data_IF_086516520382
#
_entry.id   IF_086516520382
#
_cell.length_a   1.000
_cell.length_b   1.000
_cell.length_c   1.000
_cell.angle_alpha   90.00
_cell.angle_beta   90.00
_cell.angle_gamma   90.00
#
_symmetry.space_group_name_H-M   'P 1'
#
loop_
_entity.id
_entity.type
_entity.pdbx_description
1 polymer ?
#
# COMPACT_ATOMS: atom_id res chain seq x y z
N UNK A 1 43.40 30.26 12.62
CA UNK A 1 43.61 29.03 12.29
C UNK A 1 43.58 29.17 10.67
N UNK A 2 44.47 28.59 10.06
CA UNK A 2 44.58 28.50 8.74
C UNK A 2 43.30 27.75 7.72
N UNK A 3 43.05 28.05 7.04
CA UNK A 3 41.72 27.39 5.89
C UNK A 3 42.17 25.82 6.24
N UNK A 4 43.40 25.20 5.89
CA UNK A 4 43.69 24.05 6.05
C UNK A 4 42.99 23.25 7.57
N UNK A 5 43.50 23.96 8.66
CA UNK A 5 43.09 23.45 9.83
C UNK A 5 41.60 23.73 10.40
N UNK A 6 41.15 24.72 9.36
CA UNK A 6 39.55 24.56 9.13
C UNK A 6 39.12 23.38 8.34
N UNK A 7 39.29 23.32 7.70
CA UNK A 7 38.76 21.91 6.83
C UNK A 7 38.89 20.52 7.28
N UNK A 8 39.90 20.40 8.26
CA UNK A 8 40.91 18.76 8.97
C UNK A 8 39.55 18.90 10.22
N UNK A 9 39.45 20.03 11.05
CA UNK A 9 38.72 20.15 12.05
C UNK A 9 37.08 19.75 11.83
N UNK A 10 36.62 20.36 10.72
CA UNK A 10 35.19 20.15 10.17
C UNK A 10 35.41 18.62 9.46
N UNK A 11 36.03 18.18 8.32
CA UNK A 11 36.00 16.68 8.39
C UNK A 11 36.27 15.61 9.61
N UNK A 12 36.85 16.26 10.55
CA UNK A 12 37.43 15.39 12.09
C UNK A 12 35.77 15.30 12.10
N UNK A 13 35.27 16.52 12.38
CA UNK A 13 33.50 16.89 13.28
C UNK A 13 32.88 16.13 12.59
N UNK A 14 32.80 15.98 11.37
CA UNK A 14 31.79 14.96 10.40
C UNK A 14 32.07 13.53 10.78
N UNK A 15 33.11 12.97 10.55
CA UNK A 15 33.39 11.67 11.15
C UNK A 15 33.04 11.19 12.18
N UNK A 16 33.45 11.92 13.59
CA UNK A 16 32.99 11.59 14.76
C UNK A 16 31.42 11.62 14.74
N UNK A 17 30.37 12.52 14.22
CA UNK A 17 29.55 12.79 14.14
C UNK A 17 29.14 11.25 13.01
N UNK A 18 29.51 10.79 12.69
CA UNK A 18 28.87 9.98 11.36
C UNK A 18 29.22 8.87 12.07
N UNK A 19 29.96 8.46 12.76
CA UNK A 19 30.11 7.17 13.67
C UNK A 19 29.36 7.35 15.04
N UNK A 20 29.06 7.96 15.74
CA UNK A 20 28.14 8.39 16.95
C UNK A 20 26.85 7.97 16.29
N UNK A 21 26.57 8.88 15.07
CA UNK A 21 25.30 7.99 14.78
C UNK A 21 24.63 7.00 14.28
N UNK A 22 25.91 6.33 13.36
CA UNK A 22 25.84 4.90 13.29
C UNK A 22 26.09 4.10 14.54
N UNK A 23 26.44 3.98 15.48
CA UNK A 23 26.83 3.68 16.74
C UNK A 23 25.41 3.93 17.36
N UNK A 24 24.87 4.72 17.55
CA UNK A 24 23.47 4.85 17.87
C UNK A 24 22.52 4.23 17.55
N UNK A 25 22.78 3.72 16.18
CA UNK A 25 21.72 3.19 15.24
C UNK A 25 21.59 1.85 15.77
N UNK A 26 22.83 1.36 15.54
CA UNK A 26 23.14 -0.05 15.90
C UNK A 26 22.65 -0.28 17.67
N UNK A 27 22.84 0.59 18.03
CA UNK A 27 22.20 0.13 19.82
C UNK A 27 20.70 0.26 19.61
N UNK A 28 20.24 1.05 18.93
CA UNK A 28 18.56 0.94 18.64
C UNK A 28 17.82 -0.03 18.14
N UNK A 29 18.71 -0.57 17.20
CA UNK A 29 18.32 -1.73 16.47
C UNK A 29 18.38 -3.58 17.27
N UNK A 30 19.12 -3.14 18.23
CA UNK A 30 19.92 -4.31 19.06
C UNK A 30 18.73 -4.40 20.44
N UNK A 31 17.64 -3.34 20.32
CA UNK A 31 16.76 -2.98 21.48
C UNK A 31 15.56 -3.23 21.24
N UNK A 32 15.59 -4.13 19.56
CA UNK A 32 14.50 -4.85 18.78
C UNK A 32 14.38 -6.02 18.54
N UNK A 33 14.41 -7.19 18.94
CA UNK A 33 14.65 -8.31 19.15
C UNK A 33 13.92 -8.78 17.40
N UNK A 34 12.69 -8.53 17.36
CA UNK A 34 11.79 -8.85 15.82
C UNK A 34 11.95 -7.90 15.10
N UNK A 35 12.16 -7.68 13.81
CA UNK A 35 12.52 -6.51 13.15
C UNK A 35 11.42 -7.34 11.93
N UNK A 36 11.09 -6.97 11.01
CA UNK A 36 10.13 -7.44 9.95
C UNK A 36 10.10 -6.45 9.16
N UNK A 37 10.77 -6.83 7.81
CA UNK A 37 10.61 -5.73 6.44
C UNK A 37 9.75 -6.63 5.53
N UNK A 38 9.03 -5.74 4.81
CA UNK A 38 8.05 -6.17 4.06
C UNK A 38 8.00 -5.17 2.53
N UNK A 39 8.11 -6.22 1.59
CA UNK A 39 8.46 -5.67 0.34
C UNK A 39 7.28 -6.56 -0.37
N UNK A 40 7.61 -6.25 -2.28
CA UNK A 40 6.58 -6.72 -2.73
C UNK A 40 5.74 -5.23 -3.68
N UNK A 41 4.99 -6.11 -5.19
CA UNK A 41 4.71 -4.81 -5.59
C UNK A 41 3.53 -4.81 -5.26
N UNK A 42 2.68 -5.04 -4.77
CA UNK A 42 1.53 -5.00 -4.36
C UNK A 42 1.19 -5.95 -2.84
N UNK A 43 0.19 -5.04 -1.75
CA UNK A 43 0.09 -5.68 -0.88
C UNK A 43 1.08 -5.37 0.43
N UNK A 44 1.93 -5.04 0.11
CA UNK A 44 2.47 -4.19 1.29
C UNK A 44 2.16 -3.75 2.82
N UNK A 45 1.17 -2.91 2.67
CA UNK A 45 0.64 -2.04 3.16
C UNK A 45 -0.24 -2.91 3.77
N UNK A 46 -0.53 -3.90 3.67
CA UNK A 46 -2.00 -4.41 4.07
C UNK A 46 -1.32 -5.75 5.30
N UNK A 47 -0.10 -6.48 4.27
CA UNK A 47 0.71 -7.39 4.89
C UNK A 47 1.38 -6.85 6.38
N UNK A 48 1.83 -5.71 6.24
CA UNK A 48 2.33 -5.03 7.16
C UNK A 48 1.31 -4.29 8.40
N UNK A 49 0.58 -4.18 8.40
CA UNK A 49 -0.97 -3.94 9.26
C UNK A 49 -1.18 -5.27 9.82
N UNK A 50 -1.66 -6.16 8.73
CA UNK A 50 -2.13 -7.60 9.74
C UNK A 50 -0.92 -8.39 10.53
N UNK A 51 0.32 -8.25 10.08
CA UNK A 51 1.50 -9.11 10.85
C UNK A 51 1.48 -8.05 12.47
N UNK A 52 1.41 -6.58 12.46
CA UNK A 52 1.64 -5.68 13.40
C UNK A 52 0.30 -5.66 14.59
N UNK A 53 -0.71 -6.10 13.67
CA UNK A 53 -1.98 -6.18 14.57
C UNK A 53 -2.47 -7.69 14.95
N UNK A 54 -2.03 -8.52 14.61
CA UNK A 54 -2.28 -9.64 15.02
C UNK A 54 -1.02 -9.78 16.19
N UNK A 55 0.25 -8.94 16.19
CA UNK A 55 1.46 -9.53 17.09
C UNK A 55 0.69 -8.10 18.34
N UNK A 56 0.05 -7.31 18.41
CA UNK A 56 -0.16 -6.51 19.53
C UNK A 56 -1.63 -7.35 19.91
N UNK A 57 -2.44 -8.38 19.19
CA UNK A 57 -3.37 -8.91 19.81
C UNK A 57 -3.20 -10.01 20.52
N UNK A 58 -1.53 -10.80 20.30
CA UNK A 58 -1.05 -11.51 20.71
C UNK A 58 0.10 -11.09 22.38
N UNK A 59 -0.63 -9.45 22.44
CA UNK A 59 -0.06 -9.16 23.53
C UNK A 59 1.60 -8.66 23.45
N UNK A 60 2.31 -8.58 22.29
CA UNK A 60 3.71 -8.36 21.73
C UNK A 60 3.52 -7.13 21.63
N UNK A 61 4.42 -6.18 22.34
CA UNK A 61 4.43 -4.20 22.12
C UNK A 61 5.33 -4.15 20.96
N UNK A 62 4.37 -4.05 19.82
CA UNK A 62 4.66 -4.03 18.71
C UNK A 62 4.26 -2.24 18.03
N UNK A 63 5.47 -1.98 17.12
CA UNK A 63 5.22 -0.71 16.39
C UNK A 63 5.38 -0.94 15.05
N UNK A 64 4.33 -0.42 13.75
CA UNK A 64 4.50 -0.78 12.50
C UNK A 64 4.73 0.49 11.63
N UNK A 65 5.33 0.42 10.58
CA UNK A 65 5.67 2.05 9.60
C UNK A 65 5.16 1.15 8.40
N UNK A 66 4.07 2.08 7.68
CA UNK A 66 3.60 1.96 6.55
C UNK A 66 3.77 3.08 5.53
N UNK A 67 4.22 2.96 4.10
CA UNK A 67 4.74 4.08 3.74
C UNK A 67 3.61 4.25 1.86
N UNK A 68 2.43 3.33 2.14
CA UNK A 68 1.58 3.41 0.66
C UNK A 68 1.02 4.88 0.63
N UNK A 69 -0.05 5.02 0.08
CA UNK A 69 -0.84 6.77 -0.24
C UNK A 69 -0.58 7.32 1.09
N UNK A 70 -0.82 7.50 2.32
CA UNK A 70 -0.01 7.95 3.44
C UNK A 70 0.60 7.32 4.16
N UNK A 71 2.25 7.81 4.63
CA UNK A 71 2.92 7.54 5.51
C UNK A 71 2.50 7.14 6.99
N UNK A 72 2.82 6.25 7.52
CA UNK A 72 2.27 6.18 9.30
C UNK A 72 3.13 5.39 9.78
N UNK A 73 3.86 5.62 10.87
CA UNK A 73 3.88 5.25 12.45
C UNK A 73 2.93 4.55 13.45
N UNK A 74 2.67 3.54 13.17
CA UNK A 74 1.47 2.36 14.19
C UNK A 74 2.14 2.29 15.51
N UNK A 75 1.61 3.27 16.53
CA UNK A 75 2.25 3.25 18.10
C UNK A 75 1.73 1.84 18.33
N UNK A 76 1.74 0.91 19.37
CA UNK A 76 1.51 -0.20 20.20
C UNK A 76 0.49 0.09 20.70
N UNK A 77 -0.51 1.14 20.62
CA UNK A 77 -2.12 1.55 20.82
C UNK A 77 -2.55 1.50 19.88
N UNK A 78 -1.76 1.08 18.87
CA UNK A 78 -2.47 1.15 17.51
C UNK A 78 -2.98 2.26 16.85
N UNK A 79 -2.50 3.44 17.76
CA UNK A 79 -2.68 5.10 17.05
C UNK A 79 -2.08 4.89 15.94
N UNK A 80 -1.91 6.06 15.09
CA UNK A 80 -1.30 5.94 13.63
C UNK A 80 -1.11 7.38 13.90
N UNK A 81 0.22 7.92 13.79
CA UNK A 81 0.66 8.90 13.64
C UNK A 81 1.44 9.34 11.91
N UNK A 82 0.98 10.60 11.53
CA UNK A 82 1.92 10.95 10.21
C UNK A 82 3.04 10.80 10.37
N UNK A 83 3.97 10.57 9.06
CA UNK A 83 5.59 10.59 9.03
C UNK A 83 5.30 12.17 8.02
N UNK A 84 6.22 13.00 8.70
CA UNK A 84 6.35 14.40 8.21
C UNK A 84 7.70 14.16 7.27
N UNK A 85 7.53 14.58 5.97
CA UNK A 85 8.23 14.31 5.07
C UNK A 85 8.31 15.69 4.12
N UNK A 86 9.00 16.57 4.66
CA UNK A 86 9.26 17.82 3.92
C UNK A 86 10.08 18.02 2.72
N UNK A 87 10.95 17.05 2.78
CA UNK A 87 11.74 17.20 2.02
C UNK A 87 11.30 15.61 0.60
N UNK A 88 9.98 15.41 1.01
CA UNK A 88 9.77 13.76 0.28
C UNK A 88 10.29 12.87 0.93
N UNK A 89 9.75 11.85 0.10
CA UNK A 89 10.53 10.24 0.74
C UNK A 89 11.58 9.92 0.46
N UNK A 90 12.40 9.52 1.53
CA UNK A 90 13.67 9.43 1.84
C UNK A 90 14.16 8.11 2.52
N UNK A 91 14.68 7.25 2.38
CA UNK A 91 14.84 5.85 2.98
C UNK A 91 15.78 5.46 4.73
N UNK A 92 16.37 7.18 4.71
CA UNK A 92 17.31 7.59 5.90
C UNK A 92 15.78 7.68 6.93
N UNK A 93 14.74 8.08 7.09
CA UNK A 93 13.76 8.15 7.63
C UNK A 93 13.69 6.73 8.62
N UNK A 94 14.27 5.55 7.82
CA UNK A 94 13.83 4.28 8.81
C UNK A 94 15.16 4.84 10.37
N UNK A 95 15.69 5.24 9.99
CA UNK A 95 16.53 5.42 11.24
C UNK A 95 15.69 6.30 12.09
N UNK A 96 15.05 7.45 12.20
CA UNK A 96 13.95 7.81 13.22
C UNK A 96 12.64 6.71 13.22
N UNK A 97 12.35 6.04 12.55
CA UNK A 97 10.91 4.66 13.09
C UNK A 97 11.34 3.67 13.50
N UNK A 98 13.04 3.64 13.54
CA UNK A 98 14.13 2.37 14.26
C UNK A 98 14.09 3.02 15.56
N UNK A 99 14.63 4.45 15.95
CA UNK A 99 15.10 5.26 17.04
C UNK A 99 13.75 5.49 18.13
N UNK A 100 12.31 5.83 17.48
CA UNK A 100 11.33 6.04 17.82
C UNK A 100 10.57 4.18 18.17
N UNK A 101 10.32 3.19 17.68
CA UNK A 101 10.30 2.03 18.19
C UNK A 101 11.06 1.37 19.42
N UNK A 102 12.55 1.95 19.35
CA UNK A 102 13.93 1.29 20.23
C UNK A 102 13.55 2.50 21.97
N UNK A 103 12.55 3.89 21.24
CA UNK A 103 12.57 4.54 22.59
C UNK A 103 11.22 3.88 23.23
N UNK A 104 10.52 3.49 22.62
CA UNK A 104 8.85 2.75 22.80
C UNK A 104 8.93 1.74 23.60
N UNK A 105 10.07 0.92 23.42
CA UNK A 105 11.13 -0.12 23.98
C UNK A 105 10.07 -1.54 23.50
N UNK A 106 9.81 -1.60 22.48
CA UNK A 106 9.05 -2.52 21.60
C UNK A 106 10.00 -3.67 21.41
N UNK A 107 8.84 -4.61 21.07
CA UNK A 107 9.19 -6.33 20.83
C UNK A 107 9.47 -6.48 19.52
N UNK A 108 8.80 -5.71 18.89
CA UNK A 108 8.58 -5.93 17.52
C UNK A 108 8.16 -4.65 16.31
N UNK A 109 9.09 -4.91 15.57
CA UNK A 109 9.01 -3.65 14.61
C UNK A 109 8.89 -4.17 12.92
N UNK A 110 7.23 -4.22 12.46
CA UNK A 110 7.15 -4.34 11.25
C UNK A 110 7.47 -3.25 10.35
N UNK A 111 7.79 -3.12 9.36
CA UNK A 111 8.55 -1.93 8.22
C UNK A 111 8.19 -2.10 7.09
N UNK A 112 6.97 -1.19 6.09
CA UNK A 112 7.30 -1.35 4.98
C UNK A 112 8.37 -0.67 4.24
N UNK A 113 8.55 -1.78 3.08
CA UNK A 113 9.81 -1.28 2.17
C UNK A 113 9.32 0.20 0.99
N UNK A 114 10.26 1.44 1.37
CA UNK A 114 9.81 2.59 0.53
C UNK A 114 10.56 2.50 -0.76
N UNK A 115 11.42 1.90 -0.56
CA UNK A 115 12.58 2.23 -1.77
C UNK A 115 11.95 1.33 -3.00
N UNK A 116 12.33 1.84 -3.93
CA UNK A 116 12.09 1.16 -5.41
C UNK A 116 13.22 1.25 -6.47
N UNK A 117 14.12 1.92 -5.87
CA UNK A 117 15.33 1.71 -6.61
C UNK A 117 16.36 0.08 -6.05
N UNK A 118 16.57 -0.58 -6.57
CA UNK A 118 17.43 -2.08 -5.73
C UNK A 118 18.69 -1.08 -4.72
N UNK A 119 19.41 -0.52 -5.47
CA UNK A 119 20.25 -0.24 -4.76
C UNK A 119 19.85 0.18 -3.20
N UNK A 120 18.60 1.32 -3.21
CA UNK A 120 18.42 1.42 -1.91
C UNK A 120 17.35 0.57 -0.99
N UNK A 121 16.92 -0.70 -1.55
CA UNK A 121 16.31 -1.51 -1.28
C UNK A 121 17.18 -2.19 -0.52
N UNK A 122 18.15 -2.51 -0.96
CA UNK A 122 19.52 -3.29 -0.31
C UNK A 122 19.80 -2.95 0.72
N UNK A 123 20.13 -1.14 0.83
CA UNK A 123 20.42 -0.46 1.68
C UNK A 123 19.66 0.02 2.72
N UNK A 124 18.36 -0.29 2.74
CA UNK A 124 17.03 -0.22 3.45
C UNK A 124 17.46 -1.50 4.60
N UNK A 125 17.47 -2.99 3.71
CA UNK A 125 17.76 -4.18 4.66
C UNK A 125 19.28 -3.84 5.64
N UNK A 126 20.22 -3.89 4.63
CA UNK A 126 21.88 -4.01 5.05
C UNK A 126 21.90 -3.06 6.07
N UNK A 127 21.53 -1.75 6.18
CA UNK A 127 22.23 -0.51 6.90
C UNK A 127 21.24 0.04 7.59
N UNK A 128 20.13 -0.12 7.44
CA UNK A 128 18.87 0.64 7.58
C UNK A 128 18.06 -0.34 9.06
N UNK A 129 17.52 -1.34 8.85
CA UNK A 129 16.95 -2.18 9.49
C UNK A 129 17.21 -3.45 10.11
N UNK A 130 18.02 -4.22 8.99
CA UNK A 130 18.88 -5.47 9.63
C UNK A 130 17.89 -6.41 10.00
N UNK A 131 16.63 -6.74 9.62
CA UNK A 131 15.87 -7.34 9.88
C UNK A 131 15.96 -8.69 10.17
N UNK A 132 15.25 -9.34 10.90
CA UNK A 132 15.07 -10.55 11.14
C UNK A 132 14.84 -11.62 10.78
N UNK A 133 13.53 -11.24 10.02
CA UNK A 133 12.36 -11.62 9.04
C UNK A 133 11.64 -10.85 7.69
N UNK A 134 11.92 -10.94 6.74
CA UNK A 134 11.45 -10.60 5.45
C UNK A 134 10.44 -10.93 4.37
N UNK A 135 9.91 -10.57 4.57
CA UNK A 135 8.37 -10.56 3.70
C UNK A 135 8.32 -10.20 2.53
N UNK A 136 7.99 -10.77 0.94
CA UNK A 136 7.88 -10.49 -0.30
C UNK A 136 6.65 -11.04 -0.86
N UNK A 137 5.68 -10.34 -0.68
CA UNK A 137 4.23 -10.86 -0.43
C UNK A 137 4.09 -10.93 -2.47
N UNK A 138 4.79 -10.57 -3.15
CA UNK A 138 4.82 -10.60 -4.82
C UNK A 138 5.34 -10.11 -5.66
N UNK A 139 5.97 -10.58 -6.61
CA UNK A 139 7.00 -9.70 -7.90
C UNK A 139 5.79 -9.43 -9.12
N UNK A 140 4.97 -8.66 -9.29
CA UNK A 140 4.43 -8.12 -10.31
C UNK A 140 4.98 -7.17 -10.92
N UNK A 141 4.89 -6.91 -12.64
CA UNK A 141 4.89 -5.48 -13.11
C UNK A 141 4.53 -4.35 -12.62
N UNK A 142 5.85 -3.62 -11.99
CA UNK A 142 5.22 -2.00 -11.11
C UNK A 142 6.82 -1.59 -11.32
N UNK A 143 6.46 0.07 -11.80
CA UNK A 143 7.64 0.76 -11.87
C UNK A 143 9.03 0.04 -12.66
N UNK A 144 8.29 -0.26 -13.46
CA UNK A 144 9.48 -1.05 -14.78
C UNK A 144 10.76 -0.04 -15.25
N UNK A 145 10.27 1.16 -14.86
CA UNK A 145 11.43 2.34 -15.31
C UNK A 145 12.56 2.41 -14.41
N UNK A 146 12.41 1.70 -12.94
CA UNK A 146 13.03 1.71 -12.07
C UNK A 146 13.63 0.24 -11.72
N UNK A 147 12.56 -0.46 -11.30
CA UNK A 147 13.22 -1.60 -11.39
C UNK A 147 13.61 -2.82 -12.49
N UNK A 148 13.90 -2.02 -13.44
CA UNK A 148 14.34 -3.35 -15.07
C UNK A 148 12.83 -3.34 -15.43
N UNK A 149 12.51 -3.80 -17.26
CA UNK A 149 11.41 -3.53 -17.84
C UNK A 149 10.98 -4.88 -17.62
N UNK A 150 11.34 -6.11 -16.94
CA UNK A 150 10.31 -6.95 -16.99
C UNK A 150 10.27 -7.66 -15.87
N UNK A 151 8.97 -8.25 -15.33
CA UNK A 151 8.98 -9.49 -13.65
C UNK A 151 9.72 -9.69 -12.84
N UNK A 152 10.90 -10.25 -14.37
CA UNK A 152 11.90 -11.21 -13.77
C UNK A 152 12.60 -10.18 -12.50
N UNK A 153 13.14 -9.12 -13.59
CA UNK A 153 14.01 -7.82 -12.88
C UNK A 153 13.03 -7.45 -11.65
N UNK A 154 12.03 -6.81 -11.84
CA UNK A 154 11.54 -6.64 -10.36
C UNK A 154 11.66 -7.68 -9.08
N UNK A 155 11.48 -8.65 -9.40
CA UNK A 155 12.01 -10.32 -8.23
C UNK A 155 13.11 -9.74 -8.08
N UNK A 156 14.10 -9.88 -8.99
CA UNK A 156 15.80 -9.38 -8.54
C UNK A 156 16.42 -8.14 -8.06
N UNK A 157 15.62 -7.19 -8.14
CA UNK A 157 15.06 -6.06 -7.36
C UNK A 157 15.15 -6.32 -5.60
N UNK A 158 13.61 -7.06 -5.86
CA UNK A 158 13.22 -6.98 -4.51
C UNK A 158 13.58 -8.31 -3.64
N UNK A 159 14.71 -9.25 -4.41
CA UNK A 159 15.50 -9.96 -4.01
C UNK A 159 16.93 -9.27 -2.88
N UNK A 160 16.93 -8.41 -3.38
CA UNK A 160 18.09 -7.23 -2.24
C UNK A 160 17.89 -7.22 -1.15
N UNK A 161 16.47 -7.12 -0.25
CA UNK A 161 16.01 -6.81 0.30
C UNK A 161 16.42 -8.30 1.45
N UNK A 162 16.51 -9.58 0.50
CA UNK A 162 16.54 -10.83 1.38
C UNK A 162 17.99 -10.42 2.90
N UNK A 163 17.32 -11.04 3.92
CA UNK A 163 17.98 -10.41 5.63
C UNK A 163 18.99 -11.51 5.24
N UNK A 164 19.94 -11.23 6.17
CA UNK A 164 21.52 -12.09 6.14
C UNK A 164 21.33 -13.46 7.38
N UNK A 165 21.09 -14.28 7.25
CA UNK A 165 20.75 -15.11 8.30
C UNK A 165 19.31 -15.42 9.34
N UNK A 166 18.32 -14.28 8.39
CA UNK A 166 17.40 -14.98 8.60
C UNK A 166 16.20 -15.05 8.03
N UNK A 167 15.14 -15.01 7.71
CA UNK A 167 13.82 -15.70 7.33
C UNK A 167 13.22 -15.01 6.24
N UNK A 168 12.73 -15.83 5.01
CA UNK A 168 12.49 -14.99 3.97
C UNK A 168 11.36 -15.83 4.18
N UNK A 169 9.76 -14.66 4.04
CA UNK A 169 8.59 -15.21 3.72
C UNK A 169 7.62 -14.71 2.42
N UNK A 170 7.23 -15.62 1.61
CA UNK A 170 6.93 -15.11 -0.02
C UNK A 170 5.79 -15.95 0.13
N UNK A 171 4.27 -15.56 -0.50
CA UNK A 171 3.37 -16.26 -1.55
C UNK A 171 3.70 -15.53 -2.84
N UNK A 172 5.01 -15.26 -3.58
CA UNK A 172 5.45 -15.33 -4.73
C UNK A 172 5.53 -16.69 -5.36
N UNK A 173 5.50 -17.28 -6.47
CA UNK A 173 5.32 -18.47 -7.08
C UNK A 173 5.75 -18.38 -8.39
N UNK A 174 6.01 -17.66 -9.03
CA UNK A 174 6.69 -17.58 -10.99
C UNK A 174 7.68 -17.10 -10.39
N UNK A 175 8.22 -16.17 -9.78
CA UNK A 175 9.92 -16.09 -9.33
C UNK A 175 10.61 -16.32 -8.21
N UNK A 176 10.19 -17.63 -7.96
CA UNK A 176 10.38 -18.13 -6.52
C UNK A 176 11.96 -18.74 -6.70
N UNK A 177 12.26 -19.20 -7.61
CA UNK A 177 14.19 -19.39 -8.45
C UNK A 177 14.52 -18.10 -8.19
N UNK A 178 14.14 -16.85 -7.90
CA UNK A 178 15.44 -15.92 -8.27
C UNK A 178 15.52 -15.67 -6.70
N UNK A 179 14.03 -15.90 -6.17
CA UNK A 179 13.87 -15.62 -4.46
C UNK A 179 14.95 -16.35 -3.16
N UNK A 180 14.63 -18.09 -3.95
CA UNK A 180 15.50 -18.98 -3.69
C UNK A 180 17.20 -19.03 -3.56
N UNK A 181 17.58 -18.42 -4.63
CA UNK A 181 19.07 -18.18 -4.96
C UNK A 181 19.59 -17.05 -4.09
N UNK A 182 18.58 -15.86 -3.57
CA UNK A 182 18.94 -14.88 -2.77
C UNK A 182 19.03 -15.12 -1.77
N UNK A 183 17.96 -16.08 -1.12
CA UNK A 183 17.96 -17.13 0.01
C UNK A 183 19.08 -18.10 0.17
N UNK A 184 19.59 -18.45 -0.33
CA UNK A 184 20.71 -19.47 -0.17
C UNK A 184 21.83 -18.75 -0.08
N UNK A 185 22.15 -17.55 -1.10
CA UNK A 185 23.69 -16.96 -1.01
C UNK A 185 23.86 -15.95 0.23
N UNK A 186 22.88 -15.96 1.08
CA UNK A 186 22.85 -15.33 2.24
C UNK A 186 22.21 -16.00 3.22
N UNK A 187 22.52 -17.17 3.48
CA UNK A 187 22.29 -18.10 4.46
C UNK A 187 20.85 -18.45 5.02
N UNK A 188 19.97 -17.24 4.37
CA UNK A 188 18.86 -17.32 5.18
C UNK A 188 17.42 -18.49 4.35
N UNK A 189 16.50 -19.26 5.71
CA UNK A 189 15.35 -19.39 5.07
C UNK A 189 14.49 -18.93 4.58
N UNK A 190 13.79 -19.71 3.44
CA UNK A 190 12.72 -19.14 2.50
C UNK A 190 11.93 -20.18 3.03
N UNK A 191 10.79 -19.59 3.76
CA UNK A 191 9.47 -19.92 3.81
C UNK A 191 8.51 -19.59 2.79
N UNK A 192 7.64 -20.44 1.89
CA UNK A 192 6.43 -20.33 1.02
C UNK A 192 5.50 -20.40 1.59
N UNK A 193 4.58 -19.74 0.77
CA UNK A 193 3.39 -19.73 0.93
C UNK A 193 2.82 -20.25 0.02
N UNK A 194 2.09 -21.51 -0.07
CA UNK A 194 0.95 -22.40 -1.59
C UNK A 194 -0.56 -22.01 -1.70
N UNK A 195 -0.86 -22.68 -2.53
CA UNK A 195 -2.18 -22.76 -2.87
C UNK A 195 -3.06 -22.80 -1.31
N UNK A 196 -2.84 -23.98 -1.35
CA UNK A 196 -3.04 -24.67 0.02
C UNK A 196 -3.93 -23.91 0.87
N UNK A 197 -2.65 -23.50 1.31
CA UNK A 197 -2.43 -22.33 2.69
C UNK A 197 -2.87 -21.00 2.21
N UNK A 198 -3.61 -20.60 1.28
CA UNK A 198 -3.72 -19.39 0.66
C UNK A 198 -5.99 -19.78 0.97
N UNK A 199 -5.89 -21.25 0.27
CA UNK A 199 -7.12 -21.65 0.53
C UNK A 199 -7.80 -21.81 1.90
N UNK A 200 -6.68 -22.25 2.51
CA UNK A 200 -7.19 -22.40 3.93
C UNK A 200 -7.39 -21.30 4.77
N UNK A 201 -7.19 -20.19 4.43
CA UNK A 201 -8.50 -18.76 4.73
C UNK A 201 -9.80 -18.66 3.86
N UNK A 202 -10.53 -18.78 5.11
CA UNK A 202 -12.10 -19.32 4.77
C UNK A 202 -12.37 -17.79 4.20
N UNK A 203 -13.35 -18.01 3.23
CA UNK A 203 -14.57 -16.96 3.05
C UNK A 203 -15.33 -16.21 4.08
N UNK A 204 -16.02 -17.02 4.82
CA UNK A 204 -16.41 -16.47 6.27
C UNK A 204 -15.40 -15.81 7.49
N UNK A 205 -13.95 -15.82 7.22
CA UNK A 205 -12.86 -15.20 7.79
C UNK A 205 -12.36 -13.70 7.30
N UNK A 206 -12.76 -13.83 5.73
CA UNK A 206 -12.48 -12.51 5.16
C UNK A 206 -13.82 -11.63 4.93
N UNK A 207 -14.66 -11.69 5.54
CA UNK A 207 -15.76 -11.41 5.76
C UNK A 207 -16.00 -10.77 6.68
N UNK A 208 -15.35 -10.71 7.48
CA UNK A 208 -14.85 -10.43 8.93
C UNK A 208 -13.88 -9.35 8.96
N UNK A 209 -13.52 -8.78 7.55
CA UNK A 209 -12.56 -7.54 7.88
C UNK A 209 -13.76 -6.60 7.34
N UNK A 210 -13.48 -5.24 7.70
CA UNK A 210 -14.53 -3.92 8.04
C UNK A 210 -14.00 -3.84 6.13
N UNK A 211 -13.13 -4.17 5.35
CA UNK A 211 -12.52 -3.68 4.06
C UNK A 211 -12.31 -4.88 3.03
N UNK A 212 -12.01 -5.08 2.00
CA UNK A 212 -12.13 -6.13 1.33
C UNK A 212 -10.31 -6.67 1.66
N UNK A 213 -9.95 -7.37 2.30
CA UNK A 213 -8.69 -8.25 2.09
C UNK A 213 -8.21 -9.12 1.25
N UNK A 214 -7.24 -9.62 0.63
CA UNK A 214 -6.91 -10.83 0.06
C UNK A 214 -6.45 -11.92 0.63
N UNK A 215 -6.74 -13.15 0.51
CA UNK A 215 -6.93 -13.71 1.26
C UNK A 215 -4.91 -14.84 0.91
N UNK A 216 -4.34 -14.12 0.09
CA UNK A 216 -3.08 -14.21 -0.09
C UNK A 216 -2.17 -13.10 1.16
N UNK A 217 -2.35 -12.19 1.32
CA UNK A 217 -2.02 -11.16 2.46
C UNK A 217 -2.35 -11.82 3.88
N UNK A 218 -3.09 -12.33 4.11
CA UNK A 218 -4.03 -13.25 5.17
C UNK A 218 -2.88 -14.04 5.78
N UNK A 219 -2.86 -14.99 4.35
CA UNK A 219 -2.77 -16.28 4.42
C UNK A 219 -0.75 -16.39 5.04
N UNK A 220 -0.17 -15.31 3.78
CA UNK A 220 1.22 -14.75 4.75
C UNK A 220 1.51 -13.96 6.03
N UNK A 221 0.68 -13.37 6.07
CA UNK A 221 0.56 -12.53 7.36
C UNK A 221 0.67 -13.89 8.47
N UNK A 222 -0.19 -14.54 8.28
CA UNK A 222 -0.25 -15.64 9.22
C UNK A 222 0.49 -16.42 9.30
N UNK A 223 1.29 -16.98 8.18
CA UNK A 223 2.39 -17.73 8.38
C UNK A 223 3.51 -17.29 9.22
N UNK A 224 3.75 -15.50 8.62
CA UNK A 224 4.77 -15.24 9.80
C UNK A 224 4.55 -14.86 11.09
N UNK A 225 3.14 -14.84 11.24
CA UNK A 225 2.86 -14.76 13.11
C UNK A 225 3.43 -16.26 13.60
N UNK A 226 2.76 -17.50 13.06
CA UNK A 226 2.50 -18.76 13.47
C UNK A 226 4.36 -19.44 14.04
N UNK A 227 4.94 -18.77 12.71
CA UNK A 227 6.64 -18.87 12.81
C UNK A 227 6.98 -17.92 14.37
N UNK A 228 6.81 -16.73 14.64
CA UNK A 228 6.87 -15.62 15.94
C UNK A 228 5.78 -16.52 17.31
N UNK A 229 5.43 -17.86 16.78
CA UNK A 229 4.40 -18.72 17.96
C UNK A 229 3.17 -17.77 18.65
N UNK A 230 2.34 -17.03 17.56
CA UNK A 230 1.26 -16.42 17.72
C UNK A 230 -0.17 -17.76 17.15
N UNK A 231 -0.92 -17.98 18.15
CA UNK A 231 -1.91 -18.50 17.46
C UNK A 231 -2.67 -18.21 16.67
N UNK A 232 -3.32 -18.95 15.90
CA UNK A 232 -3.90 -18.72 14.37
C UNK A 232 -5.19 -17.84 14.83
N UNK A 233 -5.97 -18.22 15.51
CA UNK A 233 -7.39 -17.40 16.20
C UNK A 233 -6.61 -16.12 16.68
N UNK A 234 -5.82 -15.79 17.64
CA UNK A 234 -5.43 -14.56 17.87
C UNK A 234 -4.77 -13.70 16.83
N UNK A 235 -3.95 -14.33 16.16
CA UNK A 235 -3.54 -13.24 15.02
C UNK A 235 -4.89 -13.00 14.22
N UNK A 236 -6.07 -14.12 13.54
CA UNK A 236 -6.85 -13.71 12.50
C UNK A 236 -8.05 -12.68 13.38
N UNK A 237 -7.82 -12.46 14.78
CA UNK A 237 -8.95 -11.55 15.71
C UNK A 237 -8.32 -10.03 15.97
N UNK A 238 -7.18 -10.23 15.86
CA UNK A 238 -5.81 -9.37 15.30
C UNK A 238 -6.04 -8.23 14.02
N UNK A 239 -5.75 -9.15 13.37
CA UNK A 239 -6.33 -8.67 11.83
C UNK A 239 -7.39 -8.08 11.11
N UNK A 240 -8.32 -8.89 11.93
CA UNK A 240 -9.99 -7.87 11.75
C UNK A 240 -10.28 -6.68 12.35
N UNK A 241 -9.33 -6.57 12.92
CA UNK A 241 -9.39 -5.07 14.16
C UNK A 241 -8.55 -3.96 13.22
N UNK A 242 -7.77 -4.91 12.86
CA UNK A 242 -6.96 -3.67 11.91
C UNK A 242 -7.30 -3.07 11.10
N UNK A 243 -7.30 -0.96 11.36
CA UNK A 243 -7.49 -0.72 9.97
C UNK A 243 -6.97 -0.63 8.76
N UNK A 244 -7.59 0.12 8.12
CA UNK A 244 -7.27 -0.49 6.44
C UNK A 244 -6.25 1.01 5.99
N UNK A 245 -5.48 0.10 5.27
CA UNK A 245 -4.91 1.20 4.57
C UNK A 245 -5.60 2.23 4.12
N UNK A 246 -5.11 3.93 4.06
CA UNK A 246 -6.13 4.53 3.30
C UNK A 246 -6.71 4.61 1.88
N UNK A 247 -5.56 3.40 0.83
CA UNK A 247 -5.66 3.38 -0.07
C UNK A 247 -6.44 1.63 -0.39
N UNK A 248 -6.67 1.37 0.55
CA UNK A 248 -7.52 0.26 0.62
C UNK A 248 -8.70 -0.09 0.11
N UNK A 249 -9.41 -0.54 -0.52
CA UNK A 249 -10.75 -0.76 -1.17
C UNK A 249 -11.77 -0.29 0.01
N UNK A 250 -12.41 0.50 0.38
CA UNK A 250 -13.93 0.79 0.68
C UNK A 250 -15.03 1.34 0.04
N UNK A 251 -15.84 0.84 0.71
CA UNK A 251 -17.11 1.46 0.35
C UNK A 251 -18.04 2.17 1.12
N UNK A 252 -18.77 3.29 0.51
CA UNK A 252 -19.35 4.19 1.66
C UNK A 252 -20.87 4.52 0.95
N UNK A 253 -21.78 4.05 1.89
CA UNK A 253 -23.52 4.19 1.66
C UNK A 253 -23.54 5.65 1.74
N UNK A 254 -23.82 6.54 0.92
CA UNK A 254 -24.30 7.93 1.30
C UNK A 254 -25.97 8.30 0.95
N UNK A 255 -26.79 8.70 1.31
CA UNK A 255 -27.93 9.21 1.08
C UNK A 255 -27.83 10.89 1.13
N UNK A 256 -27.77 10.94 0.42
CA UNK A 256 -27.62 12.89 -0.41
C UNK A 256 -28.83 13.39 -1.08
N UNK A 257 -29.35 13.58 -0.50
CA UNK A 257 -31.29 14.26 -0.61
C UNK A 257 -31.77 12.98 -1.30
N UNK A 258 -31.85 12.29 -0.36
CA UNK A 258 -33.22 11.30 -1.30
C UNK A 258 -32.65 10.00 -2.71
N UNK A 259 -31.04 10.48 -3.10
CA UNK A 259 -29.93 9.77 -3.94
C UNK A 259 -29.40 9.26 -2.70
N UNK A 260 -29.52 7.28 -3.11
CA UNK A 260 -28.61 6.68 -2.66
C UNK A 260 -27.51 6.16 -3.44
N UNK A 261 -26.71 6.92 -3.11
CA UNK A 261 -25.30 6.91 -3.75
C UNK A 261 -24.32 5.52 -3.21
N UNK A 262 -23.51 4.37 -3.97
CA UNK A 262 -22.53 4.00 -3.16
C UNK A 262 -21.04 3.94 -4.00
N UNK A 263 -20.24 4.50 -2.87
CA UNK A 263 -19.11 5.10 -3.62
C UNK A 263 -18.02 3.88 -3.17
N UNK A 264 -17.10 3.46 -4.23
CA UNK A 264 -16.28 2.31 -4.12
C UNK A 264 -14.75 3.26 -4.43
N UNK A 265 -13.61 3.18 -2.96
CA UNK A 265 -12.72 4.04 -2.96
C UNK A 265 -11.43 2.79 -3.70
N UNK A 266 -11.61 3.01 -5.21
CA UNK A 266 -10.27 2.18 -5.55
C UNK A 266 -9.34 2.74 -6.00
N UNK A 267 -8.94 4.00 -5.38
CA UNK A 267 -7.90 4.95 -6.21
C UNK A 267 -6.52 4.45 -6.22
N UNK A 268 -6.08 3.30 -5.08
CA UNK A 268 -4.92 2.87 -5.05
C UNK A 268 -4.57 1.47 -6.32
N UNK A 269 -5.51 0.80 -6.62
CA UNK A 269 -5.20 0.28 -7.50
C UNK A 269 -4.67 1.36 -9.22
N UNK A 270 -4.01 0.86 -9.35
CA UNK A 270 -3.16 2.10 -10.52
C UNK A 270 -2.66 1.65 -11.51
N UNK A 271 -3.06 0.31 -12.06
CA UNK A 271 -2.71 -0.56 -12.46
C UNK A 271 -3.91 -1.02 -13.36
N UNK A 272 -4.06 -1.65 -14.97
CA UNK A 272 -5.72 -1.95 -15.81
C UNK A 272 -5.99 -3.07 -14.77
N UNK A 273 -5.24 -4.25 -14.79
CA UNK A 273 -5.48 -5.45 -13.97
C UNK A 273 -6.41 -5.32 -12.65
N UNK A 274 -5.34 -4.85 -12.20
CA UNK A 274 -6.21 -4.70 -10.55
C UNK A 274 -7.09 -3.58 -10.55
N UNK A 275 -7.31 -2.79 -11.11
CA UNK A 275 -8.48 -1.65 -11.42
C UNK A 275 -9.64 -1.91 -11.74
N UNK A 276 -9.44 -2.98 -13.47
CA UNK A 276 -10.40 -3.90 -13.82
C UNK A 276 -10.64 -4.89 -12.23
N UNK A 277 -10.26 -5.54 -11.80
CA UNK A 277 -10.61 -6.87 -10.77
C UNK A 277 -11.81 -5.69 -9.65
N UNK A 278 -11.32 -4.33 -9.33
CA UNK A 278 -12.10 -4.12 -8.26
C UNK A 278 -13.68 -3.30 -9.18
N UNK A 279 -13.37 -2.70 -10.27
CA UNK A 279 -14.20 -2.17 -11.20
C UNK A 279 -15.40 -3.54 -10.82
N UNK A 280 -15.02 -4.53 -11.77
CA UNK A 280 -15.76 -5.67 -11.92
C UNK A 280 -16.27 -6.25 -10.49
N UNK A 281 -15.48 -6.01 -9.35
CA UNK A 281 -16.14 -6.30 -8.00
C UNK A 281 -16.95 -5.02 -7.97
N UNK A 282 -17.09 -3.91 -8.10
CA UNK A 282 -18.19 -3.46 -7.92
C UNK A 282 -19.76 -3.52 -8.57
N UNK A 283 -19.31 -3.80 -9.48
CA UNK A 283 -20.43 -4.01 -10.32
C UNK A 283 -21.44 -5.22 -9.93
N UNK A 284 -20.35 -6.24 -9.58
CA UNK A 284 -21.32 -7.50 -8.51
C UNK A 284 -21.79 -7.21 -7.76
N UNK A 285 -21.09 -6.48 -6.92
CA UNK A 285 -22.11 -5.64 -5.25
C UNK A 285 -22.72 -4.93 -5.58
N UNK A 286 -23.34 -4.50 -7.05
CA UNK A 286 -24.10 -3.04 -6.63
C UNK A 286 -24.87 -3.31 -8.29
N UNK A 287 -26.17 -4.54 -8.50
CA UNK A 287 -26.87 -5.32 -9.55
C UNK A 287 -27.51 -4.30 -9.52
N UNK A 288 -28.48 -3.66 -8.97
CA UNK A 288 -29.66 -3.09 -9.11
C UNK A 288 -29.29 -1.22 -8.62
N UNK A 289 -28.16 -1.07 -9.33
CA UNK A 289 -28.09 0.46 -9.51
C UNK A 289 -28.65 0.95 -10.92
N UNK A 290 -29.12 2.08 -11.13
CA UNK A 290 -29.70 2.77 -12.13
C UNK A 290 -28.27 3.24 -13.09
N UNK A 291 -26.90 3.85 -12.76
CA UNK A 291 -26.52 4.43 -13.07
C UNK A 291 -25.00 4.07 -12.39
N UNK A 292 -24.01 3.87 -13.19
CA UNK A 292 -22.32 3.52 -12.82
C UNK A 292 -21.45 4.64 -13.12
N UNK A 293 -20.91 5.33 -12.08
CA UNK A 293 -20.30 6.25 -12.42
C UNK A 293 -18.69 5.91 -11.99
N UNK A 294 -17.86 5.80 -13.09
CA UNK A 294 -16.56 6.01 -12.95
C UNK A 294 -15.80 7.20 -13.25
N UNK A 295 -15.02 7.21 -12.18
CA UNK A 295 -14.26 8.58 -11.61
C UNK A 295 -12.33 7.85 -11.61
N UNK A 296 -11.73 9.07 -12.60
CA UNK A 296 -10.38 8.55 -12.69
C UNK A 296 -9.64 10.06 -12.27
N UNK A 297 -8.80 9.89 -11.28
CA UNK A 297 -7.81 10.57 -10.79
C UNK A 297 -6.58 10.10 -11.62
N UNK A 298 -6.42 11.82 -12.51
CA UNK A 298 -5.26 11.96 -13.51
C UNK A 298 -4.18 12.49 -13.07
N UNK A 299 -3.15 12.42 -13.17
CA UNK A 299 -2.05 13.26 -12.70
C UNK A 299 -0.88 13.48 -14.01
N UNK A 300 -0.26 14.62 -14.05
CA UNK A 300 0.40 14.84 -15.09
C UNK A 300 2.21 14.02 -15.09
N UNK A 301 2.30 14.16 -13.83
CA UNK A 301 3.45 13.27 -13.43
C UNK A 301 3.63 11.66 -13.52
N UNK A 302 2.30 11.46 -14.10
CA UNK A 302 2.20 9.75 -14.39
C UNK A 302 1.08 9.21 -15.81
N UNK A 303 1.87 10.15 -16.92
CA UNK A 303 0.78 9.99 -17.32
C UNK A 303 0.68 8.84 -18.57
N UNK A 304 2.06 7.82 -18.12
CA UNK A 304 1.65 6.15 -18.93
C UNK A 304 0.55 5.40 -17.85
N UNK A 305 -0.17 5.72 -16.73
CA UNK A 305 -1.27 5.40 -16.22
C UNK A 305 -2.13 5.43 -16.92
N UNK A 306 -2.33 7.12 -17.05
CA UNK A 306 -3.55 7.35 -17.95
C UNK A 306 -4.24 7.02 -18.81
N UNK A 307 -2.65 6.63 -19.94
CA UNK A 307 -2.60 6.16 -21.11
C UNK A 307 -3.21 4.97 -21.08
N UNK A 308 -2.67 3.74 -20.01
CA UNK A 308 -2.90 2.38 -20.19
C UNK A 308 -4.93 1.84 -20.00
N UNK A 309 -4.92 2.89 -18.55
CA UNK A 309 -6.50 2.55 -17.95
C UNK A 309 -7.36 3.26 -19.42
N UNK A 310 -7.21 4.16 -20.07
CA UNK A 310 -7.87 5.37 -20.84
C UNK A 310 -8.02 4.07 -21.63
N UNK A 311 -7.17 3.32 -22.63
CA UNK A 311 -6.81 2.36 -23.33
C UNK A 311 -7.27 0.93 -23.30
N UNK A 312 -7.74 0.58 -21.83
CA UNK A 312 -8.33 -0.38 -21.37
C UNK A 312 -9.90 -0.88 -21.28
N UNK A 313 -9.84 0.33 -20.49
CA UNK A 313 -11.45 0.63 -19.82
C UNK A 313 -12.59 0.37 -21.00
N UNK A 314 -12.87 0.65 -22.09
CA UNK A 314 -13.66 0.07 -23.19
C UNK A 314 -13.94 -0.96 -23.23
N UNK A 315 -13.03 -2.31 -22.43
CA UNK A 315 -12.75 -3.48 -22.53
C UNK A 315 -14.06 -3.93 -21.24
N UNK A 316 -13.99 -3.32 -20.24
CA UNK A 316 -14.47 -3.35 -18.74
C UNK A 316 -15.87 -3.30 -18.88
N UNK A 317 -16.58 -3.57 -17.58
CA UNK A 317 -18.31 -3.54 -17.87
C UNK A 317 -18.65 -2.12 -17.94
N UNK A 318 -19.57 -1.84 -18.70
CA UNK A 318 -19.79 -0.60 -19.14
C UNK A 318 -20.38 0.67 -17.80
N UNK A 319 -19.68 1.36 -17.74
CA UNK A 319 -19.93 2.78 -17.07
C UNK A 319 -20.63 3.62 -17.99
N UNK A 320 -22.16 4.52 -17.17
CA UNK A 320 -22.48 5.71 -17.75
C UNK A 320 -22.22 6.33 -18.18
N UNK A 321 -21.34 7.24 -17.12
CA UNK A 321 -20.22 7.91 -16.74
C UNK A 321 -18.68 8.03 -16.72
N UNK A 322 -18.21 8.97 -17.01
CA UNK A 322 -16.87 8.60 -16.90
C UNK A 322 -16.38 10.08 -16.38
N UNK A 323 -16.05 10.20 -15.03
CA UNK A 323 -15.49 11.70 -14.31
C UNK A 323 -13.65 11.39 -14.63
N UNK A 324 -13.31 12.54 -15.17
CA UNK A 324 -11.62 12.88 -15.43
C UNK A 324 -11.89 14.30 -14.14
N UNK A 325 -10.76 13.88 -13.31
CA UNK A 325 -10.66 14.78 -12.43
C UNK A 325 -8.69 14.75 -12.28
N UNK A 326 -8.20 15.55 -11.47
CA UNK A 326 -6.95 16.29 -11.22
C UNK A 326 -5.92 16.56 -12.59
N UNK A 327 -4.99 16.19 -13.04
CA UNK A 327 -4.11 17.22 -14.17
C UNK A 327 -3.76 16.02 -15.12
N UNK A 328 -3.80 16.82 -16.58
CA UNK A 328 -3.36 15.46 -17.38
C UNK A 328 -4.65 14.83 -18.08
N UNK A 329 -5.91 14.95 -17.98
CA UNK A 329 -6.95 14.18 -18.00
C UNK A 329 -6.91 13.97 -19.21
N UNK A 330 -6.60 14.95 -20.19
CA UNK A 330 -6.70 14.84 -21.91
C UNK A 330 -5.63 13.13 -22.54
N UNK A 331 -4.77 13.05 -21.48
CA UNK A 331 -4.23 11.94 -22.02
C UNK A 331 -5.51 10.43 -22.05
N UNK A 332 -5.59 10.72 -20.70
CA UNK A 332 -6.72 9.75 -20.73
C UNK A 332 -7.89 9.65 -21.59
N UNK A 333 -8.38 10.89 -22.09
CA UNK A 333 -10.01 10.89 -22.63
C UNK A 333 -9.20 10.71 -23.89
N UNK A 334 -8.29 11.30 -24.70
CA UNK A 334 -7.57 10.37 -25.80
C UNK A 334 -7.62 9.36 -26.15
N UNK A 335 -7.30 8.70 -25.06
CA UNK A 335 -6.92 7.15 -24.71
C UNK A 335 -8.15 6.36 -25.15
N UNK A 336 -9.26 6.40 -24.34
CA UNK A 336 -10.70 5.87 -24.39
C UNK A 336 -11.40 6.35 -25.74
N UNK A 337 -10.71 7.23 -26.01
CA UNK A 337 -11.48 7.95 -27.53
C UNK A 337 -10.84 6.65 -28.82
N UNK A 338 -9.65 6.84 -28.91
CA UNK A 338 -9.06 5.71 -29.56
C UNK A 338 -9.39 4.38 -29.14
N UNK A 339 -9.84 3.99 -28.00
CA UNK A 339 -10.07 2.51 -27.74
C UNK A 339 -11.73 2.16 -27.89
N UNK A 340 -12.52 3.35 -28.56
CA UNK A 340 -13.88 3.28 -29.24
C UNK A 340 -14.90 3.76 -27.75
N UNK A 341 -14.49 4.25 -26.64
CA UNK A 341 -15.03 4.82 -25.70
C UNK A 341 -15.68 6.33 -26.24
N UNK A 342 -17.01 6.57 -26.03
CA UNK A 342 -17.75 7.42 -26.47
C UNK A 342 -17.50 9.09 -25.18
N UNK A 343 -16.99 9.54 -26.39
CA UNK A 343 -16.60 10.94 -25.78
C UNK A 343 -17.91 11.89 -24.80
N UNK A 344 -18.98 11.70 -25.71
CA UNK A 344 -20.10 12.15 -24.89
C UNK A 344 -20.54 12.19 -23.54
N UNK A 345 -19.66 10.84 -22.67
CA UNK A 345 -20.07 10.16 -22.08
C UNK A 345 -18.70 10.67 -20.66
N UNK A 346 -17.73 11.37 -21.11
CA UNK A 346 -16.74 12.37 -20.83
C UNK A 346 -17.39 13.21 -20.08
N UNK A 347 -16.77 13.69 -18.80
CA UNK A 347 -16.89 14.63 -18.05
C UNK A 347 -15.74 15.07 -17.53
N UNK A 348 -14.73 15.70 -17.78
CA UNK A 348 -13.18 16.24 -17.45
C UNK A 348 -13.86 17.86 -16.56
N UNK A 349 -13.51 17.41 -15.39
CA UNK A 349 -13.37 18.56 -13.85
C UNK A 349 -12.11 18.86 -13.42
N UNK A 350 -11.41 18.81 -14.45
CA UNK A 350 -9.52 19.48 -14.21
C UNK A 350 -10.04 21.16 -13.75
N UNK A 351 -9.26 21.33 -12.84
CA UNK A 351 -9.17 22.59 -11.82
C UNK A 351 -10.32 23.01 -10.81
N UNK A 352 -11.31 21.86 -10.63
CA UNK A 352 -12.59 21.88 -9.76
C UNK A 352 -11.83 21.52 -8.55
N UNK A 353 -12.45 22.08 -7.59
CA UNK A 353 -12.04 22.18 -6.25
C UNK A 353 -13.07 20.68 -5.74
N UNK A 354 -12.74 19.71 -4.75
CA UNK A 354 -13.27 18.26 -4.34
C UNK A 354 -14.86 18.83 -4.02
N UNK A 355 -15.41 19.57 -3.45
CA UNK A 355 -16.66 20.09 -3.42
C UNK A 355 -17.64 20.15 -4.58
N UNK A 356 -17.16 21.08 -5.31
CA UNK A 356 -17.42 20.87 -6.51
C UNK A 356 -17.49 19.49 -7.22
N UNK A 357 -16.62 18.93 -7.73
CA UNK A 357 -16.42 17.81 -8.58
C UNK A 357 -17.32 16.86 -7.11
N UNK A 358 -17.45 16.72 -6.40
CA UNK A 358 -18.56 15.96 -5.60
C UNK A 358 -20.05 16.28 -6.42
N UNK A 359 -20.08 17.28 -6.60
CA UNK A 359 -21.41 17.80 -6.95
C UNK A 359 -21.67 17.27 -8.47
N UNK A 360 -20.90 17.60 -9.14
CA UNK A 360 -20.39 17.12 -10.51
C UNK A 360 -20.73 15.65 -10.60
N UNK A 361 -20.57 14.86 -9.38
CA UNK A 361 -21.03 13.47 -9.78
C UNK A 361 -21.87 13.31 -9.91
N UNK A 362 -22.73 13.53 -8.08
CA UNK A 362 -24.06 13.69 -7.70
C UNK A 362 -25.15 13.89 -8.62
N UNK A 363 -24.95 14.84 -9.50
CA UNK A 363 -25.85 15.21 -10.33
C UNK A 363 -25.85 14.68 -11.45
N UNK A 364 -25.00 13.62 -12.12
CA UNK A 364 -25.32 12.68 -12.88
C UNK A 364 -25.81 11.40 -11.84
N UNK A 365 -26.56 11.14 -10.90
CA UNK A 365 -26.91 10.34 -10.16
C UNK A 365 -28.25 10.59 -10.51
N UNK A 366 -29.36 9.94 -11.03
CA UNK A 366 -30.64 9.91 -10.68
C UNK A 366 -31.48 10.09 -9.14
N UNK A 367 -31.61 8.59 -9.07
CA UNK A 367 -31.69 8.22 -7.79
C UNK A 367 -30.80 7.08 -6.99
N UNK A 368 -30.60 6.30 -7.84
CA UNK A 368 -29.24 6.00 -7.24
C UNK A 368 -28.26 5.13 -7.94
N UNK A 369 -26.97 5.29 -7.33
CA UNK A 369 -25.81 5.24 -8.59
C UNK A 369 -24.42 4.75 -7.64
N UNK A 370 -23.94 3.93 -8.36
CA UNK A 370 -22.62 3.13 -8.19
C UNK A 370 -21.39 4.11 -8.82
N UNK A 371 -20.50 4.58 -7.78
CA UNK A 371 -19.30 5.30 -8.09
C UNK A 371 -18.41 4.98 -7.99
N UNK A 372 -17.66 4.35 -8.35
CA UNK A 372 -15.96 4.02 -8.05
C UNK A 372 -14.59 5.14 -8.38
N UNK A 373 -14.01 5.30 -7.24
CA UNK A 373 -12.48 6.09 -7.96
C UNK A 373 -11.57 5.38 -8.03
N UNK A 374 -11.07 5.69 -9.24
CA UNK A 374 -9.49 4.88 -9.58
C UNK A 374 -8.69 6.11 -10.55
N UNK A 375 -7.51 5.19 -10.77
CA UNK A 375 -6.24 5.93 -10.64
C UNK A 375 -5.24 6.13 -9.95
N UNK A 376 -5.18 7.66 -9.61
CA UNK A 376 -3.91 7.97 -8.29
C UNK A 376 -4.80 8.36 -7.32
N UNK A 377 -4.51 7.80 -5.91
CA UNK A 377 -4.87 8.22 -4.64
C UNK A 377 -4.30 9.89 -4.29
N UNK A 378 -3.18 10.08 -4.49
CA UNK A 378 -2.26 11.64 -4.18
C UNK A 378 -3.75 12.61 -4.96
N UNK A 379 -3.77 13.66 -3.78
CA UNK A 379 -3.89 14.77 -4.37
C UNK A 379 -5.64 15.02 -4.15
N UNK A 380 -6.13 14.65 -4.88
CA UNK A 380 -8.19 14.66 -4.93
C UNK A 380 -8.46 13.92 -4.88
N UNK A 381 -8.16 12.28 -5.07
CA UNK A 381 -8.59 11.11 -4.99
C UNK A 381 -8.60 11.11 -3.65
N UNK A 382 -7.65 11.75 -2.53
CA UNK A 382 -7.67 11.22 -0.99
C UNK A 382 -8.72 12.01 -0.61
N UNK A 383 -9.02 13.35 -1.01
CA UNK A 383 -10.06 14.20 -0.26
C UNK A 383 -11.32 13.67 -1.16
N UNK A 384 -11.61 13.34 -2.17
CA UNK A 384 -12.86 13.08 -2.49
C UNK A 384 -13.53 11.50 -1.52
N UNK A 385 -12.59 10.77 -1.69
CA UNK A 385 -12.76 9.62 -0.74
C UNK A 385 -13.06 10.02 0.52
N UNK A 386 -12.30 10.95 1.12
CA UNK A 386 -12.61 11.40 2.70
C UNK A 386 -13.95 12.49 2.52
N UNK A 387 -14.26 12.81 1.61
CA UNK A 387 -15.86 13.90 1.36
C UNK A 387 -16.67 12.89 1.55
N UNK A 388 -16.51 11.47 0.74
CA UNK A 388 -17.55 10.39 0.68
C UNK A 388 -18.01 9.81 2.17
N UNK A 389 -16.50 9.50 2.65
CA UNK A 389 -16.53 8.88 4.08
C UNK A 389 -17.06 9.80 4.75
N UNK A 390 -17.03 11.36 4.91
CA UNK A 390 -17.68 11.87 6.05
C UNK A 390 -19.23 12.07 6.16
N UNK A 391 -19.63 11.80 5.10
CA UNK A 391 -21.35 12.11 4.37
C UNK A 391 -21.52 10.09 4.43
N UNK A 392 -21.06 9.18 4.86
CA UNK A 392 -21.25 7.60 5.16
C UNK A 392 -22.59 7.57 5.79
N UNK A 393 -23.74 7.24 5.89
CA UNK A 393 -24.83 7.04 6.72
C UNK A 393 -23.83 5.79 7.69
N UNK A 394 -23.86 5.93 8.72
CA UNK A 394 -23.57 5.26 10.06
C UNK A 394 -24.53 3.91 9.87
N UNK A 395 -23.62 2.96 9.12
CA UNK A 395 -25.13 1.53 9.60
C UNK A 395 -24.60 1.20 11.11
N UNK A 396 -25.92 1.33 11.57
CA UNK A 396 -25.85 1.56 13.03
C UNK A 396 -25.63 -0.25 13.40
N UNK A 397 -24.63 -0.84 14.23
CA UNK A 397 -24.20 -2.15 14.63
C UNK A 397 -25.65 -2.25 15.09
N UNK A 398 -26.78 -2.89 14.52
CA UNK A 398 -27.69 -3.16 15.30
C UNK A 398 -28.50 -4.72 13.85
N UNK A 399 -28.07 -5.89 13.97
CA UNK A 399 -28.98 -6.96 13.56
C UNK A 399 -28.31 -8.06 13.84
#
# INVERSE_FOLDING_TARGET
MTGTQLLILVLVTLVIAGTVELAQHRRNLRKIPIRIHVNGTRGKSSVTRLIAAALREAGRTTCAKTTGTMARMILPDGRELPIFRPAGANVIEQKRIVATAAAYGVEALVVECMALQPELQSLSEFKLLNATHAVITNARPDHLDVMGPTDELVATAMAGMTPVHGKLYTAERTHLACLRAAAEDRGTELITVDEEQVAAVATAELEQFTYTEHADNVALALRVCADLGVDRAVALRGMQKCRPDPGALSQHEVDFFGKQLVFFNGFAANDPVSTRQLWELAVRKTPSVEVRIAVFNCRVDRPDRSLQLGSEFSRWSPADYVVLMGTGTYVFARAAARAGYDPSRLMVVEELRTEEIFERIVSLAPCNAMIMGMGNVGGLGIDLARYFANRATLRSAHA
#
